data_IF_278192089747
#
_entry.id   IF_278192089747
#
_cell.length_a   1.000
_cell.length_b   1.000
_cell.length_c   1.000
_cell.angle_alpha   90.00
_cell.angle_beta   90.00
_cell.angle_gamma   90.00
#
_symmetry.space_group_name_H-M   'P 1'
#
loop_
_entity.id
_entity.type
_entity.pdbx_description
1 polymer ?
#
# COMPACT_ATOMS: atom_id res chain seq x y z
N UNK A 1 -8.55 -7.99 11.56
CA UNK A 1 -7.54 -7.83 10.45
C UNK A 1 -8.46 -6.35 9.59
N UNK A 2 -7.36 -5.56 9.56
CA UNK A 2 -7.60 -4.38 8.68
C UNK A 2 -7.18 -4.95 7.16
N UNK A 3 -8.12 -4.41 6.16
CA UNK A 3 -7.52 -4.36 4.56
C UNK A 3 -8.57 -3.59 3.77
N UNK A 4 -7.77 -2.84 3.23
CA UNK A 4 -8.06 -1.42 2.11
C UNK A 4 -7.42 -2.18 0.58
N UNK A 5 -8.85 -1.91 -0.25
CA UNK A 5 -7.97 -2.06 -2.12
C UNK A 5 -8.19 -1.35 -2.29
N UNK A 6 -8.05 -1.45 -3.60
CA UNK A 6 -7.96 -0.16 -4.40
C UNK A 6 -7.22 -0.63 -6.05
N UNK A 7 -7.06 0.72 -6.74
CA UNK A 7 -6.37 0.71 -8.13
C UNK A 7 -5.62 2.21 -7.99
N UNK A 8 -4.47 1.90 -8.60
CA UNK A 8 -3.43 3.15 -8.89
C UNK A 8 -3.11 3.43 -10.12
N UNK A 9 -3.79 4.36 -10.72
CA UNK A 9 -3.38 4.92 -12.13
C UNK A 9 -2.43 6.25 -12.12
N UNK A 10 -1.00 6.00 -12.65
CA UNK A 10 -0.70 6.94 -12.89
C UNK A 10 0.01 7.82 -11.29
N UNK A 11 -0.10 6.91 -10.40
CA UNK A 11 -0.08 7.77 -9.16
C UNK A 11 0.96 6.63 -8.45
N UNK A 12 1.66 6.88 -7.03
CA UNK A 12 2.99 6.44 -7.03
C UNK A 12 2.58 6.17 -5.22
N UNK A 13 1.32 6.87 -4.95
CA UNK A 13 1.28 6.75 -3.20
C UNK A 13 -0.26 6.07 -2.89
N UNK A 14 -0.52 5.14 -2.56
CA UNK A 14 -1.38 4.62 -1.37
C UNK A 14 -2.05 5.05 -0.18
N UNK A 15 -3.13 5.66 -0.50
CA UNK A 15 -3.35 6.66 0.95
C UNK A 15 -4.15 5.36 1.73
N UNK A 16 -3.67 5.50 2.89
CA UNK A 16 -4.49 4.60 4.04
C UNK A 16 -5.77 5.18 4.29
N UNK A 17 -7.00 4.29 4.78
CA UNK A 17 -8.15 5.21 5.53
C UNK A 17 -7.39 5.64 6.53
N UNK A 18 -8.09 6.91 7.10
CA UNK A 18 -7.83 7.59 8.53
C UNK A 18 -8.32 6.85 9.43
N UNK A 19 -9.25 5.95 9.36
CA UNK A 19 -9.48 5.24 10.42
C UNK A 19 -8.57 3.82 10.95
N UNK A 20 -7.50 3.89 10.09
CA UNK A 20 -6.48 3.06 10.73
C UNK A 20 -5.31 4.05 11.39
N UNK A 21 -5.53 5.28 11.49
CA UNK A 21 -4.28 5.64 12.69
C UNK A 21 -4.63 5.72 14.09
N UNK A 22 -3.59 5.11 14.76
CA UNK A 22 -3.86 4.88 16.01
C UNK A 22 -4.09 3.64 15.87
N UNK A 23 -4.86 2.44 15.25
CA UNK A 23 -5.69 1.23 15.03
C UNK A 23 -4.35 0.55 14.51
N UNK A 24 -4.24 1.03 13.63
CA UNK A 24 -3.02 -0.61 12.58
C UNK A 24 -2.33 -0.17 13.21
N UNK A 25 -1.17 -1.68 13.03
CA UNK A 25 0.13 -1.83 13.86
C UNK A 25 0.99 -1.58 12.34
N UNK A 26 1.73 -0.69 12.01
CA UNK A 26 2.70 -0.63 11.28
C UNK A 26 3.32 -1.25 10.64
N UNK A 27 4.12 -2.52 11.79
CA UNK A 27 4.74 -3.52 11.81
C UNK A 27 4.50 -4.19 10.69
N UNK A 28 3.03 -4.73 10.76
CA UNK A 28 2.46 -5.71 10.12
C UNK A 28 1.27 -5.44 8.71
N UNK A 29 1.83 -4.20 8.27
CA UNK A 29 1.14 -4.07 7.12
C UNK A 29 2.23 -4.80 6.26
N UNK A 30 1.29 -5.28 5.29
CA UNK A 30 1.57 -5.59 4.18
C UNK A 30 1.06 -5.66 2.92
N UNK A 31 1.79 -5.16 1.45
CA UNK A 31 1.15 -4.36 0.52
C UNK A 31 1.58 -5.65 -1.13
N UNK A 32 0.18 -6.14 -1.43
CA UNK A 32 0.01 -6.90 -2.81
C UNK A 32 0.00 -6.01 -3.67
N UNK A 33 0.84 -6.41 -4.86
CA UNK A 33 0.27 -5.04 -6.03
C UNK A 33 0.40 -6.30 -7.35
N UNK A 34 -0.90 -6.33 -8.05
CA UNK A 34 -0.63 -6.80 -8.97
C UNK A 34 -0.66 -5.60 -10.26
N UNK A 35 0.23 -5.70 -10.73
CA UNK A 35 0.22 -4.74 -12.42
C UNK A 35 -0.68 -5.26 -13.56
N UNK A 36 -1.39 -4.25 -14.09
CA UNK A 36 -2.40 -4.32 -15.07
C UNK A 36 -2.04 -3.31 -16.52
N UNK A 37 -2.54 -3.67 -17.50
CA UNK A 37 -2.37 -3.25 -18.44
C UNK A 37 -0.81 -3.91 -19.48
N UNK A 38 0.26 -3.33 -18.78
CA UNK A 38 1.49 -3.62 -18.96
C UNK A 38 2.47 -4.31 -17.50
N UNK A 39 3.11 -5.11 -18.39
CA UNK A 39 3.91 -5.93 -16.98
C UNK A 39 4.79 -4.99 -16.36
N UNK A 40 5.14 -5.08 -15.47
CA UNK A 40 5.73 -3.68 -14.47
C UNK A 40 6.06 -4.86 -13.08
N UNK A 41 7.49 -4.31 -12.93
CA UNK A 41 8.18 -4.62 -11.71
C UNK A 41 7.61 -3.69 -10.53
N UNK A 42 7.08 -4.03 -9.58
CA UNK A 42 6.72 -3.14 -8.69
C UNK A 42 7.66 -3.17 -7.00
N UNK A 43 7.30 -2.23 -6.65
CA UNK A 43 7.69 -2.54 -5.18
C UNK A 43 7.20 -1.14 -4.17
N UNK A 44 7.47 -1.65 -2.49
CA UNK A 44 7.36 -0.72 -1.80
C UNK A 44 8.45 0.09 -1.34
N UNK A 45 8.52 1.55 -1.28
CA UNK A 45 10.11 1.93 -1.03
C UNK A 45 9.55 2.25 -0.01
N UNK A 46 8.36 3.03 0.71
CA UNK A 46 8.35 3.21 2.12
C UNK A 46 6.93 2.87 2.43
N UNK A 47 7.13 3.52 3.76
CA UNK A 47 5.51 2.57 4.58
C UNK A 47 5.63 3.90 5.30
N UNK A 48 4.90 5.16 4.99
CA UNK A 48 4.78 6.43 6.14
C UNK A 48 3.64 6.05 7.01
N UNK A 49 4.15 5.48 8.65
CA UNK A 49 3.38 5.16 9.41
C UNK A 49 1.64 5.00 9.67
N UNK A 50 1.28 4.08 8.95
CA UNK A 50 -0.25 3.93 8.93
C UNK A 50 -1.26 5.52 7.90
N UNK A 51 -0.27 5.97 7.49
CA UNK A 51 -0.86 7.16 6.44
C UNK A 51 -1.10 6.83 4.87
N UNK A 52 0.43 6.05 4.60
CA UNK A 52 0.53 6.13 3.39
C UNK A 52 1.40 5.21 3.22
N UNK A 53 1.34 4.12 1.48
CA UNK A 53 2.36 3.59 1.02
C UNK A 53 3.14 3.90 -0.05
N UNK A 54 4.16 3.92 -0.38
CA UNK A 54 5.22 4.70 -1.81
C UNK A 54 5.21 3.45 -2.12
N UNK A 55 4.85 3.26 -3.32
CA UNK A 55 5.20 2.09 -4.75
C UNK A 55 5.92 2.84 -5.72
N UNK A 56 6.44 2.09 -6.07
CA UNK A 56 7.46 2.48 -7.14
C UNK A 56 7.68 1.52 -8.33
N UNK A 57 7.70 1.50 -9.42
CA UNK A 57 8.16 1.15 -10.35
C UNK A 57 9.52 0.60 -10.68
N UNK A 58 10.29 -0.01 -10.87
CA UNK A 58 12.22 -0.52 -11.32
C UNK A 58 12.12 0.23 -12.43
N UNK A 59 11.19 0.22 -13.05
CA UNK A 59 11.73 1.45 -14.61
C UNK A 59 11.99 2.63 -14.29
N UNK A 60 10.96 3.32 -13.44
CA UNK A 60 10.94 4.77 -13.23
C UNK A 60 9.50 5.35 -13.59
N UNK A 61 8.69 4.37 -14.30
CA UNK A 61 7.65 4.90 -15.12
C UNK A 61 6.79 5.47 -14.26
N UNK A 62 5.28 5.50 -14.85
CA UNK A 62 3.77 5.51 -14.08
C UNK A 62 3.70 4.23 -13.75
N UNK A 63 2.30 4.17 -13.03
CA UNK A 63 2.55 2.70 -11.97
C UNK A 63 1.32 2.72 -12.32
N UNK A 64 0.87 1.41 -12.80
CA UNK A 64 -0.51 1.16 -13.09
C UNK A 64 -1.01 -0.54 -12.05
N UNK A 65 -1.92 -0.33 -11.22
CA UNK A 65 -1.54 -1.37 -10.38
C UNK A 65 -2.87 -1.84 -9.76
N UNK A 66 -3.47 -3.09 -9.29
CA UNK A 66 -4.24 -2.82 -8.19
C UNK A 66 -3.38 -3.24 -6.77
N UNK A 67 -4.13 -2.72 -6.12
CA UNK A 67 -3.49 -2.85 -4.67
C UNK A 67 -4.20 -3.87 -3.50
N UNK A 68 -3.47 -3.85 -2.53
CA UNK A 68 -4.32 -4.66 -1.35
C UNK A 68 -3.21 -4.88 -0.34
N UNK A 69 -3.33 -3.93 0.78
CA UNK A 69 -3.05 -3.30 2.00
C UNK A 69 -3.78 -4.26 3.38
N UNK A 70 -2.85 -5.19 3.78
CA UNK A 70 -3.33 -5.99 5.13
C UNK A 70 -2.78 -5.25 6.19
N UNK A 71 -2.81 -5.16 7.69
CA UNK A 71 -2.56 -4.95 8.38
C UNK A 71 -3.08 -5.46 9.95
N UNK A 72 -2.82 -5.57 10.80
CA UNK A 72 -3.18 -6.29 12.25
C UNK A 72 -3.22 -5.14 12.87
N UNK A 73 -4.66 -4.82 13.81
CA UNK A 73 -4.64 -4.29 14.64
C UNK A 73 -3.50 -3.93 15.84
N UNK A 74 -3.31 -2.74 16.33
CA UNK A 74 -2.52 -2.75 17.02
C UNK A 74 -3.20 -3.63 18.54
N UNK A 75 -1.82 -4.02 19.21
CA UNK A 75 -2.30 -5.04 20.46
C UNK A 75 -2.68 -4.02 21.59
N UNK A 76 -3.79 -4.07 22.60
CA UNK A 76 -4.39 -3.40 22.98
C UNK A 76 -3.92 -4.31 24.71
N UNK A 77 -2.47 -3.83 25.19
CA UNK A 77 -1.95 -4.59 25.77
C UNK A 77 -2.15 -4.67 27.56
#
# INVERSE_FOLDING_TARGET
MLNATGKLTDSTVIVLPDEWKGVADPDTINVQLTPFGVSQELFVKSIDYGHRVIVQSSSGGAVKCYYTVEAKELSQG
#
